data_IF_095030526258
#
_entry.id   IF_095030526258
#
_cell.length_a   1.000
_cell.length_b   1.000
_cell.length_c   1.000
_cell.angle_alpha   90.00
_cell.angle_beta   90.00
_cell.angle_gamma   90.00
#
_symmetry.space_group_name_H-M   'P 1'
#
loop_
_entity.id
_entity.type
_entity.pdbx_description
1 polymer ?
#
# COMPACT_ATOMS: atom_id res chain seq x y z
N UNK A 1 4.07 41.24 4.06
CA UNK A 1 5.76 41.02 4.55
C UNK A 1 5.35 40.89 6.22
N UNK A 2 5.79 39.45 6.33
CA UNK A 2 5.78 38.64 7.82
C UNK A 2 7.27 37.82 7.06
N UNK A 3 8.09 37.77 7.48
CA UNK A 3 9.58 36.77 7.08
C UNK A 3 9.33 35.04 7.54
N UNK A 4 9.41 34.16 6.59
CA UNK A 4 9.85 33.08 6.69
C UNK A 4 11.63 33.02 8.00
N UNK A 5 11.57 32.43 9.03
CA UNK A 5 13.10 32.95 9.38
C UNK A 5 13.35 30.97 9.17
N UNK A 6 14.48 30.79 8.33
CA UNK A 6 15.03 30.28 7.84
C UNK A 6 15.90 29.92 9.08
N UNK A 7 16.23 28.09 9.49
CA UNK A 7 16.91 28.09 10.29
C UNK A 7 18.34 27.84 9.65
N UNK A 8 19.53 28.93 10.06
CA UNK A 8 20.57 28.71 8.95
C UNK A 8 21.84 27.81 10.05
N UNK A 9 22.70 27.32 9.17
CA UNK A 9 23.31 26.36 9.60
C UNK A 9 24.17 26.91 10.80
N UNK A 10 24.74 26.25 11.79
CA UNK A 10 25.57 27.07 12.42
C UNK A 10 26.98 27.31 11.97
N UNK A 11 28.05 28.10 12.80
CA UNK A 11 29.33 28.75 11.24
C UNK A 11 30.13 27.67 11.92
N UNK A 12 30.76 27.34 10.80
CA UNK A 12 32.65 26.56 10.65
C UNK A 12 33.31 27.52 11.54
N UNK A 13 34.25 27.71 12.27
CA UNK A 13 35.93 27.95 12.15
C UNK A 13 36.37 27.38 13.89
N UNK A 14 36.98 26.93 13.60
CA UNK A 14 38.43 27.05 14.47
C UNK A 14 39.21 25.81 15.35
N UNK A 15 40.16 24.87 14.88
CA UNK A 15 40.38 23.75 15.63
C UNK A 15 40.92 24.29 16.96
N UNK A 16 40.45 23.64 18.49
CA UNK A 16 41.11 22.96 19.43
C UNK A 16 42.07 21.79 19.36
N UNK A 17 42.97 21.65 20.07
CA UNK A 17 43.10 20.58 20.02
C UNK A 17 42.95 19.69 21.27
N UNK A 18 42.70 18.39 21.41
CA UNK A 18 42.18 17.94 22.87
C UNK A 18 40.82 18.29 23.20
N UNK A 19 39.56 16.48 22.47
CA UNK A 19 38.28 16.21 22.85
C UNK A 19 38.02 15.66 21.85
N UNK A 20 38.25 14.69 21.41
CA UNK A 20 37.54 13.63 20.51
C UNK A 20 35.86 13.76 20.61
N UNK A 21 35.23 14.98 20.05
CA UNK A 21 33.89 15.41 19.92
C UNK A 21 33.24 14.43 19.58
N UNK A 22 32.07 13.84 19.85
CA UNK A 22 31.11 12.42 19.92
C UNK A 22 30.45 13.44 18.51
N UNK A 23 31.23 13.09 17.76
CA UNK A 23 30.55 13.50 16.16
C UNK A 23 29.43 12.27 15.84
N UNK A 24 28.50 12.75 15.92
CA UNK A 24 26.75 12.43 15.93
C UNK A 24 26.83 11.25 15.20
N UNK A 25 26.90 10.06 15.67
CA UNK A 25 27.36 8.28 14.57
C UNK A 25 25.79 8.62 13.96
N UNK A 26 25.83 8.59 13.06
CA UNK A 26 24.10 8.38 12.25
C UNK A 26 23.96 6.96 12.66
N UNK A 27 22.72 7.34 13.87
CA UNK A 27 22.02 5.90 13.99
C UNK A 27 21.49 5.36 13.00
N UNK A 28 22.12 3.76 12.63
CA UNK A 28 21.38 3.09 11.70
C UNK A 28 20.77 1.95 12.79
N UNK A 29 19.43 2.63 12.79
CA UNK A 29 18.38 2.07 13.54
C UNK A 29 17.91 1.04 12.25
N UNK A 30 17.99 -0.21 11.88
CA UNK A 30 16.97 -1.26 10.99
C UNK A 30 16.38 -1.02 11.62
N UNK A 31 15.06 -0.10 11.15
CA UNK A 31 13.38 -0.24 11.91
C UNK A 31 13.39 -1.91 12.15
N UNK A 32 12.32 -1.60 12.87
CA UNK A 32 11.67 -3.19 12.68
C UNK A 32 10.79 -3.39 11.53
N UNK A 33 11.47 -4.52 11.02
CA UNK A 33 11.09 -4.67 9.40
C UNK A 33 9.95 -5.42 9.52
N UNK A 34 9.15 -5.60 8.80
CA UNK A 34 7.54 -5.92 8.64
C UNK A 34 7.61 -6.81 8.13
N UNK A 35 7.56 -8.32 8.32
CA UNK A 35 7.64 -9.39 7.40
C UNK A 35 7.42 -9.86 6.22
N UNK A 36 7.99 -10.20 5.47
CA UNK A 36 7.62 -10.10 3.38
C UNK A 36 6.61 -11.24 3.67
N UNK A 37 5.71 -10.42 3.01
CA UNK A 37 4.43 -11.11 2.97
C UNK A 37 4.96 -11.75 1.37
N UNK A 38 4.48 -13.13 1.43
CA UNK A 38 4.61 -14.03 0.36
C UNK A 38 3.04 -13.64 -0.75
N UNK A 39 2.65 -13.12 -1.43
CA UNK A 39 1.67 -12.60 -2.16
C UNK A 39 1.81 -13.74 -3.54
N UNK A 40 0.40 -14.49 -4.15
CA UNK A 40 0.79 -15.08 -5.21
C UNK A 40 0.62 -14.31 -5.99
N UNK A 41 1.22 -15.19 -7.29
CA UNK A 41 1.23 -14.01 -8.76
C UNK A 41 0.36 -14.83 -9.49
N UNK A 42 0.15 -15.68 -9.25
CA UNK A 42 -0.34 -16.59 -10.77
C UNK A 42 -1.83 -17.14 -10.20
N UNK A 43 -2.98 -17.33 -10.37
CA UNK A 43 -4.23 -17.96 -10.16
C UNK A 43 -4.36 -19.73 -10.09
N UNK A 44 -4.20 -20.11 -8.90
CA UNK A 44 -4.87 -21.63 -9.29
C UNK A 44 -6.70 -21.82 -9.36
N UNK A 45 -6.90 -22.71 -9.63
CA UNK A 45 -7.99 -23.27 -9.29
C UNK A 45 -8.84 -22.67 -8.22
N UNK A 46 -8.09 -23.25 -6.89
CA UNK A 46 -8.56 -22.94 -5.78
C UNK A 46 -9.03 -21.37 -5.31
N UNK A 47 -7.81 -20.38 -6.05
CA UNK A 47 -7.95 -19.72 -5.19
C UNK A 47 -8.77 -18.90 -5.92
N UNK A 48 -9.14 -19.27 -7.05
CA UNK A 48 -10.07 -18.53 -8.04
C UNK A 48 -11.47 -18.91 -7.98
N UNK A 49 -11.61 -20.04 -7.15
CA UNK A 49 -12.71 -20.50 -6.92
C UNK A 49 -13.00 -19.70 -5.71
N UNK A 50 -12.63 -19.48 -4.46
CA UNK A 50 -12.65 -18.63 -3.38
C UNK A 50 -12.88 -17.04 -3.78
N UNK A 51 -12.08 -16.47 -4.84
CA UNK A 51 -12.10 -15.35 -5.60
C UNK A 51 -14.25 -15.28 -5.98
N UNK A 52 -14.22 -15.84 -6.52
CA UNK A 52 -15.55 -15.93 -6.81
C UNK A 52 -16.99 -16.10 -5.83
N UNK A 53 -16.20 -16.72 -5.03
CA UNK A 53 -17.27 -16.89 -3.72
C UNK A 53 -17.29 -16.25 -2.70
N UNK A 54 -16.23 -15.83 -2.35
CA UNK A 54 -16.24 -14.56 -1.62
C UNK A 54 -16.32 -12.90 -1.58
N UNK A 55 -15.70 -12.47 -3.16
CA UNK A 55 -15.91 -11.20 -3.69
C UNK A 55 -16.93 -10.45 -3.36
N UNK A 56 -18.37 -11.33 -4.17
CA UNK A 56 -19.67 -11.21 -3.63
C UNK A 56 -19.95 -10.90 -2.36
N UNK A 57 -19.41 -10.84 -0.88
CA UNK A 57 -19.57 -11.20 0.52
C UNK A 57 -19.51 -9.92 0.82
N UNK A 58 -17.99 -9.25 0.06
CA UNK A 58 -17.87 -8.31 0.66
C UNK A 58 -18.26 -6.68 0.88
N UNK A 59 -18.32 -6.21 2.01
CA UNK A 59 -18.87 -4.54 1.53
C UNK A 59 -18.07 -3.28 0.38
N UNK A 60 -17.03 -3.92 0.93
CA UNK A 60 -16.19 -3.01 0.26
C UNK A 60 -14.96 -3.66 -0.59
N UNK A 61 -15.18 -3.79 -1.99
CA UNK A 61 -14.25 -4.17 -2.74
C UNK A 61 -13.23 -3.17 -3.55
N UNK A 62 -11.97 -3.66 -3.36
CA UNK A 62 -10.98 -2.32 -3.27
C UNK A 62 -9.63 -3.57 -4.02
N UNK A 63 -8.40 -3.12 -4.73
CA UNK A 63 -7.71 -4.47 -5.23
C UNK A 63 -6.60 -4.42 -3.29
N UNK A 64 -6.34 -3.31 -2.66
CA UNK A 64 -5.97 -3.74 -1.57
C UNK A 64 -6.35 -4.45 -0.84
N UNK A 65 -7.67 -4.65 -0.67
CA UNK A 65 -8.79 -5.62 0.49
C UNK A 65 -8.69 -6.98 -0.16
N UNK A 66 -8.87 -7.44 -1.62
CA UNK A 66 -8.37 -8.60 -2.52
C UNK A 66 -7.24 -8.66 -2.20
N UNK A 67 -5.62 -8.16 -2.27
CA UNK A 67 -4.48 -8.58 -1.60
C UNK A 67 -4.63 -8.98 -0.45
N UNK A 68 -4.86 -8.32 0.75
CA UNK A 68 -4.76 -8.76 2.03
C UNK A 68 -5.66 -9.98 2.27
N UNK A 69 -7.08 -10.41 1.56
CA UNK A 69 -7.85 -11.28 1.84
C UNK A 69 -7.42 -12.80 1.10
N UNK A 70 -6.87 -12.82 -0.23
CA UNK A 70 -6.34 -13.58 -1.09
C UNK A 70 -5.36 -14.22 -1.07
N UNK A 71 -4.55 -13.13 -0.33
CA UNK A 71 -2.89 -12.94 -0.67
C UNK A 71 -2.37 -13.07 -2.21
N UNK A 72 -3.47 -12.21 -2.60
CA UNK A 72 -2.83 -11.87 -4.62
C UNK A 72 -1.73 -10.53 -4.32
N UNK A 73 -1.24 -10.61 -5.62
CA UNK A 73 -0.61 -9.40 -6.09
C UNK A 73 -1.52 -8.64 -6.96
N UNK A 74 -1.13 -7.37 -6.50
CA UNK A 74 -2.18 -6.01 -6.69
C UNK A 74 -2.66 -5.77 -8.15
N UNK A 75 -1.79 -6.34 -9.27
CA UNK A 75 -2.10 -6.41 -10.93
C UNK A 75 -2.74 -7.78 -10.94
N UNK A 76 -3.00 -8.83 -10.37
CA UNK A 76 -4.06 -9.78 -10.16
C UNK A 76 -5.17 -9.73 -9.58
N UNK A 77 -5.19 -8.69 -8.15
CA UNK A 77 -6.59 -7.89 -8.07
C UNK A 77 -7.44 -7.27 -8.93
N UNK A 78 -6.38 -6.17 -9.70
CA UNK A 78 -7.31 -5.50 -10.38
C UNK A 78 -7.91 -5.99 -11.78
N UNK A 79 -7.04 -7.05 -12.29
CA UNK A 79 -7.70 -7.90 -12.91
C UNK A 79 -8.71 -8.79 -12.51
N UNK A 80 -8.73 -9.30 -11.58
CA UNK A 80 -9.72 -10.03 -10.96
C UNK A 80 -11.16 -9.33 -11.04
N UNK A 81 -10.47 -7.91 -10.66
CA UNK A 81 -11.97 -7.01 -10.42
C UNK A 81 -13.05 -6.89 -11.75
N UNK A 82 -11.73 -6.40 -12.92
CA UNK A 82 -12.32 -6.46 -14.42
C UNK A 82 -13.14 -7.27 -14.36
N UNK A 83 -12.69 -8.91 -14.50
CA UNK A 83 -13.68 -10.01 -14.66
C UNK A 83 -14.87 -10.43 -13.66
N UNK A 84 -14.96 -9.85 -12.70
CA UNK A 84 -16.54 -10.33 -11.45
C UNK A 84 -17.23 -8.72 -12.27
N UNK A 85 -16.61 -7.66 -12.50
CA UNK A 85 -17.44 -6.78 -13.00
C UNK A 85 -18.19 -7.10 -14.14
N UNK A 86 -17.41 -7.40 -15.58
CA UNK A 86 -17.76 -8.72 -16.82
C UNK A 86 -18.74 -9.24 -16.63
N UNK A 87 -18.44 -10.12 -15.26
CA UNK A 87 -19.77 -10.99 -15.05
C UNK A 87 -20.83 -10.43 -13.98
N UNK A 88 -21.09 -9.13 -13.47
CA UNK A 88 -22.18 -8.60 -12.74
C UNK A 88 -22.05 -8.73 -11.57
N UNK A 89 -21.25 -9.53 -11.37
CA UNK A 89 -21.12 -9.85 -9.39
C UNK A 89 -21.05 -8.56 -8.15
N UNK A 90 -20.03 -7.61 -8.95
CA UNK A 90 -19.98 -6.42 -8.33
C UNK A 90 -20.18 -5.24 -9.23
N UNK A 91 -20.39 -4.03 -8.70
CA UNK A 91 -20.46 -2.69 -9.26
C UNK A 91 -19.45 -1.72 -8.86
N UNK A 92 -19.57 -1.03 -10.01
CA UNK A 92 -18.66 -0.27 -9.93
C UNK A 92 -18.86 1.03 -9.03
N UNK A 93 -18.55 2.21 -8.17
CA UNK A 93 -19.05 3.30 -7.38
C UNK A 93 -18.24 4.36 -7.48
N UNK A 94 -17.13 4.21 -7.55
CA UNK A 94 -16.09 5.16 -8.27
C UNK A 94 -14.69 5.00 -8.52
N UNK A 95 -14.20 5.09 -9.98
CA UNK A 95 -13.72 5.71 -10.46
C UNK A 95 -12.62 6.11 -10.25
N UNK A 96 -10.94 6.50 -9.59
CA UNK A 96 -10.17 7.27 -9.87
C UNK A 96 -8.80 6.38 -10.33
N UNK A 97 -8.00 7.20 -10.44
CA UNK A 97 -6.78 6.65 -10.78
C UNK A 97 -5.96 6.10 -10.06
N UNK A 98 -5.84 7.07 -9.16
CA UNK A 98 -5.21 6.38 -7.52
C UNK A 98 -6.28 5.24 -7.14
N UNK A 99 -7.53 5.46 -7.23
CA UNK A 99 -8.13 4.26 -6.47
C UNK A 99 -9.64 4.10 -6.94
N UNK A 100 -9.51 2.66 -6.93
CA UNK A 100 -11.11 2.14 -7.15
C UNK A 100 -11.99 1.13 -6.40
N UNK A 101 -13.35 1.89 -6.18
CA UNK A 101 -13.84 1.39 -5.40
C UNK A 101 -15.51 0.73 -5.86
N UNK A 102 -15.37 -0.66 -5.25
CA UNK A 102 -15.93 -1.29 -5.79
C UNK A 102 -17.31 -2.27 -4.54
N UNK A 103 -18.17 -1.98 -5.24
CA UNK A 103 -19.52 -2.77 -3.88
C UNK A 103 -19.89 -3.82 -4.81
N UNK A 104 -20.92 -4.97 -4.01
CA UNK A 104 -21.35 -6.04 -4.18
C UNK A 104 -22.45 -5.31 -4.96
N UNK A 105 -22.68 -6.31 -6.12
CA UNK A 105 -23.90 -6.15 -7.03
C UNK A 105 -25.23 -6.34 -6.05
N UNK A 106 -26.07 -5.87 -5.86
CA UNK A 106 -27.41 -5.64 -4.92
C UNK A 106 -28.24 -5.53 -6.45
N UNK A 107 -29.45 -6.77 -6.20
CA UNK A 107 -30.54 -6.83 -6.89
C UNK A 107 -31.49 -5.34 -6.77
N UNK A 108 -31.67 -4.39 -7.11
CA UNK A 108 -32.29 -3.27 -7.07
C UNK A 108 -32.50 -2.43 -8.57
#
# INVERSE_FOLDING_TARGET
>A
QAPKKEKAPPPSSKPAKSGGGKQKKKKWSKGKQKEKVNNMVLFDKATYDKLLSEAPKYKLITPSVLSDRLRISGSLARKAIRELMARGLIRMVSAHSSQQIYTRATNT
#
